data_IF_589879638689
#
_entry.id   IF_589879638689
#
_cell.length_a   1.000
_cell.length_b   1.000
_cell.length_c   1.000
_cell.angle_alpha   90.00
_cell.angle_beta   90.00
_cell.angle_gamma   90.00
#
_symmetry.space_group_name_H-M   'P 1'
#
loop_
_entity.id
_entity.type
_entity.pdbx_description
1 polymer ?
#
# COMPACT_ATOMS: atom_id res chain seq x y z
N UNK A 1 23.87 0.24 71.64
CA UNK A 1 23.05 -0.06 70.80
C UNK A 1 23.27 0.55 69.87
N UNK A 2 23.84 -0.02 68.83
CA UNK A 2 24.55 0.22 67.13
C UNK A 2 23.07 0.49 66.28
N UNK A 3 22.82 1.02 65.64
CA UNK A 3 21.72 1.03 64.63
C UNK A 3 22.55 1.38 63.70
N UNK A 4 22.63 0.09 62.37
CA UNK A 4 23.17 -0.42 61.24
C UNK A 4 22.10 0.43 60.32
N UNK A 5 22.84 0.92 59.25
CA UNK A 5 22.01 2.16 58.08
C UNK A 5 21.47 1.03 57.13
N UNK A 6 20.19 0.75 56.75
CA UNK A 6 19.39 0.31 55.96
C UNK A 6 19.70 0.53 54.36
N UNK A 7 20.77 0.21 53.33
CA UNK A 7 21.18 0.96 51.97
C UNK A 7 20.03 0.17 51.40
N UNK A 8 18.76 1.08 51.11
CA UNK A 8 17.60 0.36 50.14
C UNK A 8 17.97 0.76 48.73
N UNK A 9 18.24 -0.14 48.05
CA UNK A 9 19.43 0.09 46.16
C UNK A 9 17.97 0.17 45.54
N UNK A 10 17.75 1.54 45.47
CA UNK A 10 16.61 1.58 43.87
C UNK A 10 17.57 1.40 42.50
N UNK A 11 16.58 -0.02 41.83
CA UNK A 11 16.79 -0.22 40.94
C UNK A 11 16.04 0.30 40.17
N UNK A 12 17.00 1.73 39.26
CA UNK A 12 15.88 2.46 38.36
C UNK A 12 15.66 1.47 36.93
N UNK A 13 14.42 0.80 36.85
CA UNK A 13 14.53 0.39 35.52
C UNK A 13 14.11 1.42 34.34
N UNK A 14 15.05 1.05 33.73
CA UNK A 14 14.70 2.54 32.53
C UNK A 14 13.74 1.70 31.37
N UNK A 15 12.51 1.98 31.15
CA UNK A 15 11.87 1.48 30.77
C UNK A 15 11.58 2.08 29.16
N UNK A 16 12.75 2.06 28.21
CA UNK A 16 12.85 2.67 26.83
C UNK A 16 11.29 2.34 25.97
N UNK A 17 10.70 2.71 26.26
CA UNK A 17 9.19 2.89 25.27
C UNK A 17 9.90 3.42 24.06
N UNK A 18 10.02 1.91 23.03
CA UNK A 18 9.97 2.27 21.44
C UNK A 18 8.82 3.14 21.22
N UNK A 19 9.12 4.59 20.63
CA UNK A 19 7.85 4.89 20.00
C UNK A 19 8.05 4.27 18.66
N UNK A 20 6.96 3.24 17.85
CA UNK A 20 6.60 3.40 16.79
C UNK A 20 6.89 4.57 16.15
N UNK A 21 7.25 4.99 15.23
CA UNK A 21 7.19 6.32 14.54
C UNK A 21 6.14 5.84 13.44
N UNK A 22 5.18 6.14 13.35
CA UNK A 22 3.76 5.33 12.80
C UNK A 22 4.13 6.13 11.06
N UNK A 23 4.64 5.80 10.25
CA UNK A 23 4.87 6.60 8.84
C UNK A 23 3.63 7.36 8.26
N UNK A 24 3.20 8.01 8.51
CA UNK A 24 2.33 9.11 7.46
C UNK A 24 2.18 9.00 6.06
N UNK A 25 1.52 7.66 5.87
CA UNK A 25 1.34 7.58 4.53
C UNK A 25 0.36 8.48 3.86
N UNK A 26 0.95 9.42 3.62
CA UNK A 26 0.29 10.70 2.09
C UNK A 26 -0.66 10.46 1.46
N UNK A 27 -2.26 10.03 1.56
CA UNK A 27 -2.58 9.81 0.82
C UNK A 27 -3.00 11.27 -0.50
N UNK A 28 -2.94 10.55 -1.28
CA UNK A 28 -3.21 11.73 -2.79
C UNK A 28 -4.41 11.30 -2.99
N UNK A 29 -5.11 12.83 -3.59
CA UNK A 29 -6.62 12.46 -4.14
C UNK A 29 -6.41 12.91 -5.68
N UNK A 30 -6.49 12.64 -7.05
CA UNK A 30 -6.36 12.80 -8.08
C UNK A 30 -7.59 13.31 -8.59
N UNK A 31 -8.34 13.96 -9.31
CA UNK A 31 -9.38 14.89 -9.83
C UNK A 31 -9.40 14.54 -11.34
N UNK A 32 -10.41 13.86 -11.40
CA UNK A 32 -10.97 13.39 -12.94
C UNK A 32 -12.82 14.41 -13.00
N UNK A 33 -12.28 15.30 -14.70
CA UNK A 33 -13.68 16.05 -15.04
C UNK A 33 -13.46 15.55 -16.19
N UNK A 34 -14.80 16.00 -17.01
CA UNK A 34 -15.49 15.59 -18.32
C UNK A 34 -15.35 16.79 -18.94
N UNK A 35 -15.42 16.62 -20.53
CA UNK A 35 -15.23 17.74 -21.15
C UNK A 35 -15.94 17.02 -22.27
N UNK A 36 -17.80 17.94 -22.14
CA UNK A 36 -18.88 17.26 -22.94
C UNK A 36 -18.64 18.21 -24.20
N UNK A 37 -17.79 18.42 -24.46
CA UNK A 37 -17.86 19.38 -25.86
C UNK A 37 -17.46 18.05 -26.73
N UNK A 38 -16.32 17.08 -26.09
CA UNK A 38 -15.26 15.85 -26.92
C UNK A 38 -15.79 14.72 -26.54
N UNK A 39 -16.76 14.45 -25.30
CA UNK A 39 -17.46 13.53 -24.75
C UNK A 39 -15.78 12.46 -23.94
N UNK A 40 -15.11 13.07 -23.72
CA UNK A 40 -14.09 12.52 -22.66
C UNK A 40 -13.65 12.93 -21.31
N UNK A 41 -13.28 11.94 -20.38
CA UNK A 41 -12.67 12.09 -19.41
C UNK A 41 -11.40 13.24 -19.50
N UNK A 42 -11.23 13.95 -18.35
CA UNK A 42 -9.86 14.81 -18.42
C UNK A 42 -9.19 14.77 -17.26
N UNK A 43 -8.31 14.42 -16.76
CA UNK A 43 -7.27 13.45 -17.55
C UNK A 43 -8.16 12.40 -18.00
N UNK A 44 -7.51 11.77 -19.26
CA UNK A 44 -8.31 10.31 -19.62
C UNK A 44 -7.54 9.03 -18.86
N UNK A 45 -6.45 9.44 -18.69
CA UNK A 45 -5.79 8.36 -17.95
C UNK A 45 -4.90 9.01 -16.94
N UNK A 46 -5.16 8.22 -15.56
CA UNK A 46 -4.20 8.64 -14.37
C UNK A 46 -3.78 7.29 -13.65
N UNK A 47 -2.56 7.80 -12.99
CA UNK A 47 -1.50 6.51 -11.95
C UNK A 47 -1.90 7.08 -11.05
N UNK A 48 -2.16 6.07 -9.66
CA UNK A 48 -2.32 6.44 -7.94
C UNK A 48 -1.54 5.11 -8.10
N UNK A 49 -1.46 5.36 -6.29
CA UNK A 49 -0.92 4.19 -5.47
C UNK A 49 -1.89 3.59 -4.60
N UNK A 50 -1.72 2.02 -4.27
CA UNK A 50 -2.63 1.98 -3.09
C UNK A 50 -2.88 2.56 -2.11
N UNK A 51 -3.75 3.28 -1.76
CA UNK A 51 -4.08 3.96 -0.71
C UNK A 51 -4.68 5.42 -0.98
N UNK A 52 -3.98 5.92 -2.31
CA UNK A 52 -4.85 7.25 -2.69
C UNK A 52 -6.41 6.95 -3.29
N UNK A 53 -6.95 7.76 -3.67
CA UNK A 53 -8.21 8.30 -4.29
C UNK A 53 -8.15 8.84 -5.60
N UNK A 54 -8.85 8.49 -6.47
CA UNK A 54 -9.74 9.40 -7.76
C UNK A 54 -10.95 9.96 -7.52
N UNK A 55 -11.35 11.39 -7.61
CA UNK A 55 -12.29 12.15 -7.73
C UNK A 55 -12.71 12.41 -8.79
N UNK A 56 -13.78 12.11 -9.04
CA UNK A 56 -14.74 12.23 -10.74
C UNK A 56 -15.59 13.48 -9.91
N UNK A 57 -15.30 14.29 -10.32
CA UNK A 57 -15.81 15.64 -9.89
C UNK A 57 -16.04 16.43 -11.94
N UNK A 58 -17.36 16.99 -11.67
CA UNK A 58 -17.99 18.02 -12.47
C UNK A 58 -19.10 18.67 -12.24
N UNK A 59 -19.45 19.97 -12.28
CA UNK A 59 -20.30 21.13 -12.25
C UNK A 59 -21.15 21.18 -13.27
N UNK A 60 -22.71 21.61 -13.51
CA UNK A 60 -22.81 22.43 -14.61
C UNK A 60 -23.20 21.81 -16.24
N UNK A 61 -22.19 20.35 -16.11
CA UNK A 61 -21.96 20.36 -17.68
C UNK A 61 -23.29 19.97 -18.33
N UNK A 62 -22.98 20.26 -19.91
CA UNK A 62 -24.14 20.49 -21.02
C UNK A 62 -24.35 19.07 -21.07
N UNK A 63 -23.97 17.59 -20.92
CA UNK A 63 -24.52 16.48 -20.73
C UNK A 63 -24.54 16.00 -19.70
N UNK A 64 -25.39 14.43 -19.50
CA UNK A 64 -24.66 14.06 -18.50
C UNK A 64 -23.72 12.83 -18.69
N UNK A 65 -23.28 12.95 -17.65
CA UNK A 65 -22.14 11.88 -17.20
C UNK A 65 -21.85 10.80 -16.10
N UNK A 66 -21.83 9.45 -16.73
CA UNK A 66 -21.28 9.23 -14.93
C UNK A 66 -19.59 8.36 -15.32
N UNK A 67 -19.01 7.53 -14.50
CA UNK A 67 -17.89 6.65 -14.38
C UNK A 67 -17.94 5.49 -13.49
N UNK A 68 -18.04 4.60 -14.54
CA UNK A 68 -18.35 3.14 -14.13
C UNK A 68 -17.11 2.31 -14.44
N UNK A 69 -16.37 1.44 -13.95
CA UNK A 69 -15.36 0.40 -14.57
C UNK A 69 -15.92 -0.69 -14.55
N UNK A 70 -15.14 -1.14 -15.88
CA UNK A 70 -15.69 -2.53 -16.12
C UNK A 70 -15.33 -3.86 -15.70
N UNK A 71 -14.86 -3.70 -14.52
CA UNK A 71 -14.51 -4.65 -13.54
C UNK A 71 -15.28 -4.75 -12.80
N UNK A 72 -16.01 -3.73 -12.22
CA UNK A 72 -17.04 -3.32 -11.45
C UNK A 72 -16.23 -2.82 -9.86
N UNK A 73 -15.05 -2.05 -9.99
CA UNK A 73 -14.49 -1.81 -8.62
C UNK A 73 -15.10 -0.87 -8.46
N UNK A 74 -15.58 0.23 -9.07
CA UNK A 74 -16.42 1.77 -8.92
C UNK A 74 -17.57 1.84 -9.81
N UNK A 75 -18.19 2.70 -9.06
CA UNK A 75 -19.62 3.41 -9.95
C UNK A 75 -19.97 4.76 -9.14
N UNK A 76 -19.73 5.55 -9.91
CA UNK A 76 -20.64 6.65 -9.59
C UNK A 76 -21.81 6.95 -10.00
N UNK A 77 -22.59 6.10 -10.09
CA UNK A 77 -23.94 6.02 -10.18
C UNK A 77 -24.55 6.41 -11.44
N UNK A 78 -26.20 6.60 -11.11
CA UNK A 78 -26.91 7.69 -12.67
C UNK A 78 -26.00 8.31 -12.91
N UNK A 79 -26.32 8.18 -14.58
CA UNK A 79 -25.72 9.83 -15.24
C UNK A 79 -26.29 10.93 -14.80
N UNK A 80 -25.11 12.27 -14.74
CA UNK A 80 -25.81 13.09 -14.35
C UNK A 80 -25.27 14.29 -14.49
N UNK A 81 -25.26 15.73 -14.56
CA UNK A 81 -25.12 16.80 -15.08
C UNK A 81 -23.69 17.15 -13.69
N UNK A 82 -24.07 16.85 -12.62
CA UNK A 82 -23.15 17.19 -11.70
C UNK A 82 -23.18 15.80 -10.93
N UNK A 83 -21.44 15.49 -10.75
CA UNK A 83 -20.84 14.39 -9.82
C UNK A 83 -20.22 14.97 -9.13
N UNK A 84 -19.99 14.05 -8.24
CA UNK A 84 -19.18 14.42 -6.91
C UNK A 84 -18.60 13.04 -5.97
N UNK A 85 -17.54 12.42 -6.86
CA UNK A 85 -18.06 10.91 -6.03
C UNK A 85 -16.06 10.84 -6.40
N UNK A 86 -15.70 10.41 -4.97
CA UNK A 86 -14.18 10.04 -4.64
C UNK A 86 -14.01 8.19 -4.39
N UNK A 87 -13.65 7.70 -4.84
CA UNK A 87 -13.10 5.85 -4.72
C UNK A 87 -11.61 5.91 -4.28
N UNK A 88 -11.58 5.50 -3.01
CA UNK A 88 -10.28 4.77 -2.60
C UNK A 88 -9.88 4.00 -3.10
N UNK A 89 -8.70 3.62 -3.51
CA UNK A 89 -8.02 1.91 -4.21
C UNK A 89 -7.34 1.75 -2.81
N UNK A 90 -8.35 0.70 -2.20
CA UNK A 90 -7.22 -0.31 -1.25
C UNK A 90 -6.06 -0.71 -1.68
N UNK A 91 -5.26 -1.43 -0.96
CA UNK A 91 -4.37 -2.50 -0.65
C UNK A 91 -5.04 -3.85 -1.25
N UNK A 92 -4.40 -4.66 -2.72
CA UNK A 92 -4.83 -5.41 -3.07
C UNK A 92 -5.62 -4.80 -4.52
N UNK A 93 -5.86 -3.56 -4.99
CA UNK A 93 -6.81 -3.30 -6.02
C UNK A 93 -5.32 -3.07 -6.96
N UNK A 94 -4.16 -2.70 -6.97
CA UNK A 94 -3.04 -3.13 -7.97
C UNK A 94 -3.36 -3.42 -9.28
N UNK A 95 -3.31 -2.53 -10.22
CA UNK A 95 -3.55 -2.92 -11.88
C UNK A 95 -4.29 -2.21 -13.12
N UNK A 96 -4.34 -1.86 -13.63
CA UNK A 96 -5.11 -1.55 -14.59
C UNK A 96 -6.97 -1.20 -14.72
N UNK A 97 -7.78 -0.25 -14.41
CA UNK A 97 -8.99 -0.73 -14.28
C UNK A 97 -8.98 0.57 -15.21
N UNK A 98 -9.69 -0.01 -16.44
CA UNK A 98 -10.56 0.86 -17.14
C UNK A 98 -12.35 1.45 -16.86
N UNK A 99 -12.15 2.44 -17.38
CA UNK A 99 -13.80 3.16 -16.86
C UNK A 99 -14.17 3.56 -18.40
N UNK A 100 -15.77 3.85 -18.11
CA UNK A 100 -16.63 4.21 -18.92
C UNK A 100 -17.86 5.74 -18.40
N UNK A 101 -18.38 5.90 -19.49
CA UNK A 101 -19.27 6.90 -19.72
C UNK A 101 -20.54 6.27 -19.84
N UNK A 102 -21.68 5.36 -19.25
CA UNK A 102 -21.96 4.47 -19.87
C UNK A 102 -23.02 5.11 -20.84
N UNK A 103 -23.87 6.63 -21.21
CA UNK A 103 -24.51 7.51 -22.04
C UNK A 103 -23.63 7.48 -23.62
N UNK A 104 -22.12 7.64 -23.30
CA UNK A 104 -21.64 7.80 -23.78
C UNK A 104 -20.21 6.96 -24.74
N UNK A 105 -20.41 5.81 -24.14
CA UNK A 105 -19.74 4.35 -24.34
C UNK A 105 -19.60 4.17 -25.74
N UNK A 106 -20.72 4.28 -26.80
CA UNK A 106 -21.10 4.02 -28.40
C UNK A 106 -19.86 5.25 -28.84
N UNK A 107 -19.65 6.15 -28.32
CA UNK A 107 -18.19 7.36 -28.91
C UNK A 107 -17.39 7.26 -28.23
N UNK A 108 -16.80 6.36 -27.38
CA UNK A 108 -15.48 5.72 -27.08
C UNK A 108 -15.13 6.95 -26.05
N UNK A 109 -15.99 7.36 -25.11
CA UNK A 109 -15.73 7.90 -23.60
C UNK A 109 -15.49 7.34 -22.95
N UNK A 110 -14.24 7.00 -22.56
CA UNK A 110 -13.51 5.80 -21.41
C UNK A 110 -12.19 6.75 -21.16
N UNK A 111 -11.66 6.24 -19.99
CA UNK A 111 -10.77 6.58 -19.43
C UNK A 111 -9.79 5.47 -18.55
N UNK A 112 -8.84 5.26 -17.91
CA UNK A 112 -7.93 4.65 -17.54
C UNK A 112 -7.37 4.71 -15.58
N UNK A 113 -7.46 4.35 -14.69
CA UNK A 113 -6.50 4.64 -13.73
C UNK A 113 -5.65 2.99 -13.63
N UNK A 114 -4.60 3.65 -13.79
CA UNK A 114 -3.34 2.28 -13.30
C UNK A 114 -3.05 3.06 -11.75
N UNK A 115 -3.03 1.64 -10.96
CA UNK A 115 -2.98 1.32 -9.41
C UNK A 115 -1.57 0.90 -9.38
N UNK A 116 -0.60 1.70 -8.91
CA UNK A 116 0.55 1.04 -8.37
C UNK A 116 0.66 0.56 -6.85
N UNK A 117 1.59 -0.88 -6.63
CA UNK A 117 1.51 -1.52 -5.53
C UNK A 117 1.78 -0.54 -4.68
N UNK A 118 1.02 -0.61 -3.27
CA UNK A 118 1.84 0.41 -2.17
C UNK A 118 3.02 -0.62 -1.81
N UNK A 119 4.31 0.34 -2.00
CA UNK A 119 5.79 -0.42 -1.30
C UNK A 119 6.32 0.27 0.04
N UNK A 120 6.02 -0.57 1.02
CA UNK A 120 6.56 -0.47 2.14
C UNK A 120 8.17 -0.57 2.36
N UNK A 121 9.19 0.82 2.26
CA UNK A 121 10.48 0.46 2.27
C UNK A 121 10.77 -0.03 3.79
N UNK A 122 10.52 -1.13 4.16
CA UNK A 122 11.40 -1.00 5.42
C UNK A 122 12.84 -0.90 5.33
N UNK A 123 13.57 0.17 6.15
CA UNK A 123 14.39 0.80 6.53
C UNK A 123 14.88 -0.55 7.68
N UNK A 124 16.15 -1.50 6.86
CA UNK A 124 16.55 -2.23 7.61
C UNK A 124 17.72 -1.14 8.82
N UNK A 125 17.66 -1.13 9.55
CA UNK A 125 18.35 -1.39 10.33
C UNK A 125 19.45 -1.49 10.38
N UNK A 126 20.75 -0.92 10.09
CA UNK A 126 21.92 -1.28 10.48
C UNK A 126 22.21 -1.97 11.67
N UNK A 127 22.70 -3.21 11.27
CA UNK A 127 22.79 -4.13 12.03
C UNK A 127 24.32 -3.57 12.77
N UNK A 128 23.97 -3.36 14.03
CA UNK A 128 25.42 -3.19 14.90
C UNK A 128 26.28 -4.20 15.09
N UNK A 129 27.33 -3.90 14.21
CA UNK A 129 28.35 -4.66 13.85
C UNK A 129 28.75 -4.72 15.45
N UNK A 130 28.09 -6.14 16.14
CA UNK A 130 29.22 -6.56 17.54
C UNK A 130 30.46 -6.82 17.30
N UNK A 131 31.13 -5.78 18.22
CA UNK A 131 32.46 -5.81 17.90
C UNK A 131 32.79 -7.21 19.14
N UNK A 132 33.51 -7.78 18.27
CA UNK A 132 33.90 -9.25 18.72
C UNK A 132 35.47 -8.99 19.56
N UNK A 133 35.21 -8.85 20.99
CA UNK A 133 35.77 -9.16 21.92
C UNK A 133 36.73 -10.25 21.72
N UNK A 134 37.71 -10.64 21.40
CA UNK A 134 38.60 -11.85 21.19
C UNK A 134 38.61 -12.17 22.65
N UNK A 135 38.34 -13.59 23.04
CA UNK A 135 38.75 -14.43 23.96
C UNK A 135 39.31 -15.49 23.82
N UNK A 136 40.51 -15.93 24.47
CA UNK A 136 41.37 -16.65 24.02
C UNK A 136 41.25 -18.13 23.96
N UNK A 137 42.04 -18.91 23.65
CA UNK A 137 41.28 -20.34 23.16
C UNK A 137 41.13 -21.27 24.54
N UNK A 138 40.49 -21.90 24.37
CA UNK A 138 40.07 -23.59 25.22
C UNK A 138 38.94 -23.71 24.59
N UNK A 139 39.86 -25.91 23.85
CA UNK A 139 38.64 -26.30 23.21
C UNK A 139 37.71 -27.36 23.71
N UNK A 140 37.13 -27.65 22.70
CA UNK A 140 36.50 -28.99 23.22
C UNK A 140 36.02 -29.02 21.36
N UNK A 141 36.06 -30.31 20.95
CA UNK A 141 35.31 -31.26 19.86
C UNK A 141 33.91 -30.93 19.79
N UNK A 142 33.24 -30.34 18.88
CA UNK A 142 31.14 -30.76 18.86
C UNK A 142 31.05 -31.13 17.32
N UNK A 143 30.66 -32.18 16.95
CA UNK A 143 30.36 -32.50 15.58
C UNK A 143 28.85 -32.04 15.63
N UNK A 144 28.67 -30.77 14.60
CA UNK A 144 27.32 -30.48 14.58
C UNK A 144 26.88 -31.26 13.10
N UNK A 145 26.21 -32.23 12.79
CA UNK A 145 25.39 -32.96 11.80
C UNK A 145 24.79 -31.65 10.94
N UNK A 146 24.93 -31.18 9.77
CA UNK A 146 23.94 -30.16 9.21
C UNK A 146 23.31 -30.88 8.38
N UNK A 147 21.55 -31.18 8.39
CA UNK A 147 20.83 -31.57 8.22
C UNK A 147 19.87 -30.68 6.48
N UNK A 148 20.42 -30.71 5.65
CA UNK A 148 19.72 -30.51 4.55
C UNK A 148 18.45 -31.03 4.13
N UNK A 149 17.36 -30.27 4.47
CA UNK A 149 16.11 -30.83 4.17
C UNK A 149 15.67 -30.09 2.70
N UNK A 150 16.10 -30.77 1.42
CA UNK A 150 15.45 -30.25 0.54
C UNK A 150 13.68 -30.65 -0.01
N UNK A 151 13.17 -29.17 0.34
CA UNK A 151 11.77 -29.33 -0.15
C UNK A 151 11.45 -29.45 -1.90
N UNK A 152 10.94 -30.77 -2.00
CA UNK A 152 10.43 -31.02 -3.76
C UNK A 152 9.44 -30.14 -3.51
N UNK A 153 9.35 -29.02 -4.42
CA UNK A 153 7.45 -28.83 -4.98
C UNK A 153 7.29 -29.66 -5.76
N UNK A 154 5.86 -30.59 -6.08
CA UNK A 154 5.49 -30.73 -7.32
C UNK A 154 5.24 -30.07 -8.16
N UNK A 155 5.30 -29.98 -9.51
CA UNK A 155 5.21 -29.09 -10.32
C UNK A 155 3.89 -30.21 -11.06
N UNK A 156 2.62 -28.79 -11.06
CA UNK A 156 1.33 -29.71 -11.42
C UNK A 156 1.48 -29.24 -13.11
N UNK A 157 1.31 -30.35 -13.70
CA UNK A 157 0.87 -30.25 -15.15
C UNK A 157 -0.25 -30.19 -15.65
N UNK A 158 -0.22 -28.96 -15.98
CA UNK A 158 -1.58 -29.07 -17.38
C UNK A 158 -1.45 -29.56 -18.31
N UNK A 159 -2.69 -30.65 -18.32
CA UNK A 159 -3.43 -31.50 -19.72
C UNK A 159 -4.22 -30.70 -20.28
N UNK A 160 -4.33 -30.52 -21.57
CA UNK A 160 -5.24 -29.64 -22.91
C UNK A 160 -6.04 -30.50 -22.48
#
# INVERSE_FOLDING_TARGET
MRLLPVIAIFVLAVLTTGTIEEQDVTQEEVVVTVDSTNLRFSPQSVTVTEGDSVRFFWSGELLAHNAVAYDGLFDSGDASRNVDYSFKFEVGTNGTHEYLCEPHEEFGMTGTVVVEPLTIVEEESPDEDGETGSLPAGGLLGTATIFFGAAIYPRKETRV
#
